data_IF_108425879794
#
_entry.id   IF_108425879794
#
_cell.length_a   1.000
_cell.length_b   1.000
_cell.length_c   1.000
_cell.angle_alpha   90.00
_cell.angle_beta   90.00
_cell.angle_gamma   90.00
#
_symmetry.space_group_name_H-M   'P 1'
#
loop_
_entity.id
_entity.type
_entity.pdbx_description
1 polymer ?
#
# COMPACT_ATOMS: atom_id res chain seq x y z
N UNK A 1 -24.59 -3.26 14.63
CA UNK A 1 -23.25 -2.80 13.87
C UNK A 1 -22.97 -3.26 12.66
N UNK A 2 -22.26 -2.25 11.84
CA UNK A 2 -22.22 -1.81 10.17
C UNK A 2 -20.59 -2.92 10.65
N UNK A 3 -20.67 -3.86 9.64
CA UNK A 3 -19.17 -4.47 9.10
C UNK A 3 -18.87 -3.90 7.61
N UNK A 4 -18.00 -3.88 7.80
CA UNK A 4 -17.21 -2.92 6.25
C UNK A 4 -16.02 -3.98 6.06
N UNK A 5 -16.01 -4.53 4.71
CA UNK A 5 -14.97 -5.35 4.44
C UNK A 5 -14.26 -4.89 3.10
N UNK A 6 -12.71 -5.31 3.30
CA UNK A 6 -11.96 -4.74 2.07
C UNK A 6 -10.86 -4.54 1.60
N UNK A 7 -10.32 -4.79 0.77
CA UNK A 7 -8.86 -5.12 0.10
C UNK A 7 -8.79 -5.96 -0.93
N UNK A 8 -7.36 -6.65 -0.90
CA UNK A 8 -7.54 -7.22 -2.85
C UNK A 8 -8.19 -8.02 -2.87
N UNK A 9 -8.48 -9.21 -2.42
CA UNK A 9 -9.51 -10.50 -2.25
C UNK A 9 -10.86 -9.98 -2.31
N UNK A 10 -11.89 -9.18 -1.21
CA UNK A 10 -12.75 -8.70 -1.56
C UNK A 10 -13.23 -7.85 -2.53
N UNK A 11 -12.21 -6.91 -3.14
CA UNK A 11 -12.24 -6.15 -4.29
C UNK A 11 -12.59 -7.21 -5.98
N UNK A 12 -12.07 -8.30 -5.46
CA UNK A 12 -12.42 -9.68 -6.97
C UNK A 12 -13.46 -9.96 -6.47
N UNK A 13 -13.87 -10.60 -4.98
CA UNK A 13 -14.71 -11.59 -5.15
C UNK A 13 -15.86 -10.84 -4.71
N UNK A 14 -16.71 -10.05 -4.26
CA UNK A 14 -17.57 -9.00 -3.92
C UNK A 14 -18.60 -9.65 -4.33
N UNK A 15 -18.89 -10.12 -5.50
CA UNK A 15 -20.13 -10.64 -5.76
C UNK A 15 -20.86 -12.02 -4.99
N UNK A 16 -19.51 -13.05 -5.29
CA UNK A 16 -19.45 -13.99 -4.27
C UNK A 16 -20.20 -14.53 -2.77
N UNK A 17 -18.89 -13.17 -1.95
CA UNK A 17 -18.82 -12.90 -0.85
C UNK A 17 -20.00 -12.47 -0.17
N UNK A 18 -20.93 -11.59 -1.24
CA UNK A 18 -22.12 -11.16 -0.55
C UNK A 18 -23.10 -11.98 -0.84
N UNK A 19 -23.22 -12.96 -1.86
CA UNK A 19 -23.67 -13.93 -2.35
C UNK A 19 -24.10 -15.13 -1.44
N UNK A 20 -22.60 -15.29 -0.94
CA UNK A 20 -22.69 -16.39 0.10
C UNK A 20 -22.75 -16.01 1.75
N UNK A 21 -22.88 -15.15 2.28
CA UNK A 21 -22.90 -14.76 3.17
C UNK A 21 -23.30 -13.02 3.98
N UNK A 22 -24.35 -13.18 5.19
CA UNK A 22 -24.78 -11.92 5.12
C UNK A 22 -23.76 -11.01 6.58
N UNK A 23 -22.64 -11.71 6.91
CA UNK A 23 -21.90 -10.87 7.69
C UNK A 23 -21.17 -10.09 7.28
N UNK A 24 -21.46 -9.15 6.22
CA UNK A 24 -20.68 -8.08 5.80
C UNK A 24 -22.20 -7.38 5.08
N UNK A 25 -22.31 -6.10 5.47
CA UNK A 25 -23.01 -5.14 4.97
C UNK A 25 -22.65 -3.82 3.71
N UNK A 26 -21.24 -4.08 3.51
CA UNK A 26 -20.25 -3.07 2.54
C UNK A 26 -19.22 -4.23 2.24
N UNK A 27 -19.01 -3.82 0.97
CA UNK A 27 -17.29 -4.03 0.60
C UNK A 27 -16.73 -2.91 -0.14
N UNK A 28 -15.46 -2.49 0.16
CA UNK A 28 -14.98 -1.61 -0.30
C UNK A 28 -14.19 -2.39 -1.16
N UNK A 29 -14.09 -1.83 -2.69
CA UNK A 29 -13.29 -2.09 -3.41
C UNK A 29 -12.02 -1.39 -3.88
N UNK A 30 -10.94 -2.05 -4.21
CA UNK A 30 -9.90 -1.09 -4.67
C UNK A 30 -9.41 -0.50 -3.32
N UNK A 31 -8.54 0.53 -4.01
CA UNK A 31 -7.87 1.43 -2.98
C UNK A 31 -8.95 2.05 -1.90
N UNK A 32 -9.03 1.95 -0.62
CA UNK A 32 -10.01 2.01 0.36
C UNK A 32 -9.65 4.01 1.23
N UNK A 33 -8.63 3.81 0.88
CA UNK A 33 -8.77 5.31 1.96
C UNK A 33 -9.73 6.18 1.34
N UNK A 34 -10.03 6.75 0.51
CA UNK A 34 -11.00 7.77 0.20
C UNK A 34 -12.16 6.79 -0.23
N UNK A 35 -12.55 5.89 -0.25
CA UNK A 35 -13.75 5.22 -0.67
C UNK A 35 -14.65 4.65 0.48
N UNK A 36 -13.83 4.34 1.70
CA UNK A 36 -14.09 4.62 3.24
C UNK A 36 -14.72 5.26 4.05
N UNK A 37 -14.34 6.67 3.47
CA UNK A 37 -14.47 7.85 4.23
C UNK A 37 -15.95 8.05 3.18
N UNK A 38 -15.98 8.34 2.19
CA UNK A 38 -16.97 8.29 1.05
C UNK A 38 -18.01 7.60 1.77
N UNK A 39 -18.11 6.42 1.46
CA UNK A 39 -19.04 5.75 2.17
C UNK A 39 -19.96 5.88 3.76
N UNK A 40 -18.89 6.00 4.70
CA UNK A 40 -19.42 6.79 5.90
C UNK A 40 -19.85 8.30 5.78
N UNK A 41 -19.46 8.90 4.99
CA UNK A 41 -20.31 10.13 5.13
C UNK A 41 -21.72 10.08 4.18
N UNK A 42 -22.00 9.06 3.49
CA UNK A 42 -22.93 8.87 2.69
C UNK A 42 -23.91 8.18 3.51
N UNK A 43 -23.58 7.46 4.60
CA UNK A 43 -24.53 6.83 5.60
C UNK A 43 -25.01 8.01 6.71
N UNK A 44 -23.92 8.26 7.01
CA UNK A 44 -24.30 10.02 8.21
C UNK A 44 -24.99 10.67 7.52
N UNK A 45 -24.77 11.45 6.75
CA UNK A 45 -25.75 12.28 6.25
C UNK A 45 -27.35 11.48 4.81
N UNK A 46 -27.04 10.48 5.24
CA UNK A 46 -28.29 9.63 4.39
C UNK A 46 -28.61 9.80 3.03
N UNK A 47 -27.42 10.18 2.43
CA UNK A 47 -27.12 10.39 0.74
C UNK A 47 -27.27 9.02 0.38
N UNK A 48 -27.73 8.89 -1.14
CA UNK A 48 -28.09 7.75 -1.82
C UNK A 48 -26.04 7.08 -1.77
N UNK A 49 -26.27 5.77 -1.59
CA UNK A 49 -25.29 4.99 -1.65
C UNK A 49 -25.02 4.69 -3.10
N UNK A 50 -25.55 4.53 -4.40
CA UNK A 50 -25.49 4.33 -5.67
C UNK A 50 -24.52 5.59 -6.00
N UNK A 51 -24.14 6.36 -5.73
CA UNK A 51 -23.30 7.43 -5.85
C UNK A 51 -21.68 7.20 -5.24
N UNK A 52 -22.04 6.77 -3.67
CA UNK A 52 -20.59 6.51 -3.50
C UNK A 52 -19.87 5.08 -4.46
N UNK A 53 -18.53 5.93 -4.95
CA UNK A 53 -18.55 4.93 -6.32
C UNK A 53 -17.07 4.26 -5.18
N UNK A 54 -16.78 2.81 -6.07
CA UNK A 54 -16.10 1.71 -5.30
C UNK A 54 -16.52 0.86 -4.16
N UNK A 55 -18.05 0.52 -4.18
CA UNK A 55 -18.25 -0.32 -2.95
C UNK A 55 -19.06 -1.12 -3.84
N UNK A 56 -19.45 -2.11 -2.98
CA UNK A 56 -20.60 -3.16 -3.27
C UNK A 56 -21.40 -3.61 -1.87
N UNK A 57 -22.67 -3.74 -1.99
CA UNK A 57 -23.31 -4.17 -0.87
C UNK A 57 -24.90 -4.46 -2.06
N UNK A 58 -26.09 -4.87 -0.24
CA UNK A 58 -27.00 -5.51 -0.68
C UNK A 58 -28.41 -4.59 -1.14
N UNK A 59 -28.86 -4.30 -2.81
CA UNK A 59 -29.98 -3.56 -2.74
C UNK A 59 -30.89 -3.65 -2.31
N UNK A 60 -31.93 -2.69 -2.48
CA UNK A 60 -33.98 -2.98 -1.76
C UNK A 60 -34.13 -4.48 -2.12
N UNK A 61 -33.90 -4.64 -3.10
CA UNK A 61 -34.21 -6.71 -3.01
C UNK A 61 -33.16 -7.39 -2.81
N UNK A 62 -32.18 -7.14 -1.72
CA UNK A 62 -31.44 -8.34 -1.11
C UNK A 62 -30.73 -8.75 -2.18
N UNK A 63 -30.06 -8.37 -3.36
CA UNK A 63 -29.04 -8.85 -4.22
C UNK A 63 -28.24 -8.02 -4.04
N UNK A 64 -26.77 -8.82 -4.84
CA UNK A 64 -25.34 -8.33 -4.83
C UNK A 64 -25.34 -7.37 -5.56
N UNK A 65 -24.87 -6.22 -5.10
CA UNK A 65 -25.52 -4.64 -6.37
C UNK A 65 -23.86 -4.15 -6.04
N UNK A 66 -22.87 -3.60 -7.11
CA UNK A 66 -21.64 -2.47 -6.84
C UNK A 66 -21.88 -1.57 -7.92
N UNK A 67 -21.53 -0.23 -7.42
CA UNK A 67 -21.34 1.13 -7.79
C UNK A 67 -20.29 0.75 -8.97
N UNK A 68 -20.18 2.00 -9.70
CA UNK A 68 -18.99 2.11 -10.70
C UNK A 68 -17.67 2.52 -9.69
N UNK A 69 -16.48 1.36 -10.38
CA UNK A 69 -14.93 1.50 -9.74
C UNK A 69 -14.82 2.87 -9.56
N UNK A 70 -14.53 3.08 -7.88
CA UNK A 70 -13.50 4.19 -7.61
C UNK A 70 -12.56 4.68 -8.42
N UNK A 71 -11.70 6.07 -8.90
CA UNK A 71 -10.52 6.34 -9.05
C UNK A 71 -9.58 5.43 -8.12
N UNK A 72 -8.23 5.93 -8.75
CA UNK A 72 -7.17 5.34 -8.09
C UNK A 72 -6.06 6.28 -7.40
N UNK A 73 -6.12 6.28 -5.91
CA UNK A 73 -5.46 7.71 -5.54
C UNK A 73 -4.07 7.72 -6.37
N UNK A 74 -4.33 8.98 -7.09
CA UNK A 74 -2.61 9.55 -7.15
C UNK A 74 -2.04 10.26 -6.36
N UNK A 75 -2.10 11.11 -5.48
CA UNK A 75 -0.98 11.49 -4.75
C UNK A 75 -1.61 10.43 -2.59
N UNK A 76 -0.19 9.77 -3.17
CA UNK A 76 -0.48 8.40 -2.14
C UNK A 76 0.55 9.44 -1.09
N UNK A 77 0.51 10.38 -0.48
CA UNK A 77 0.99 11.47 0.51
C UNK A 77 -0.21 12.17 1.35
N UNK A 78 -1.13 11.87 0.32
CA UNK A 78 -2.61 12.82 0.60
C UNK A 78 -3.22 11.57 1.49
N UNK A 79 -2.57 10.23 2.03
CA UNK A 79 -3.05 9.43 3.06
C UNK A 79 -1.93 8.80 3.92
N UNK A 80 -1.99 9.63 4.97
CA UNK A 80 -1.13 9.24 6.07
C UNK A 80 -0.91 7.98 6.36
N UNK A 81 -0.16 7.33 6.93
CA UNK A 81 -0.20 6.59 8.36
C UNK A 81 -0.46 6.61 9.23
N UNK A 82 -1.48 6.06 10.43
CA UNK A 82 -1.85 6.48 11.50
C UNK A 82 -0.86 5.63 12.52
N UNK A 83 0.43 5.46 12.30
CA UNK A 83 1.62 5.34 13.47
C UNK A 83 1.21 5.64 15.13
N UNK A 84 0.59 6.63 15.03
CA UNK A 84 0.54 6.61 16.51
C UNK A 84 -1.11 5.52 17.50
N UNK A 85 -1.71 5.40 16.22
CA UNK A 85 -2.50 4.30 16.41
C UNK A 85 -2.26 2.65 17.09
N UNK A 86 -0.97 2.57 17.04
CA UNK A 86 0.33 1.21 16.63
C UNK A 86 1.33 1.27 17.57
N UNK A 87 1.26 0.23 18.58
CA UNK A 87 2.60 0.04 19.39
C UNK A 87 3.19 -0.65 18.88
N UNK A 88 4.57 0.15 17.69
CA UNK A 88 5.35 -0.32 17.03
C UNK A 88 6.41 -1.28 17.88
N UNK A 89 6.52 -1.05 18.99
CA UNK A 89 7.26 -1.93 20.33
C UNK A 89 6.77 -3.39 20.00
N UNK A 90 5.54 -3.37 20.00
CA UNK A 90 4.99 -5.47 20.02
C UNK A 90 5.46 -5.78 18.19
N UNK A 91 5.89 -5.33 17.39
CA UNK A 91 5.91 -5.40 16.25
C UNK A 91 7.77 -6.17 16.08
N UNK A 92 7.70 -6.99 15.44
CA UNK A 92 9.55 -7.23 15.09
C UNK A 92 8.96 -8.26 13.86
N UNK A 93 10.30 -7.96 12.80
CA UNK A 93 10.41 -9.15 11.64
C UNK A 93 12.08 -9.39 11.84
N UNK A 94 12.33 -10.75 11.03
CA UNK A 94 13.81 -10.94 10.70
C UNK A 94 15.01 -10.72 11.78
N UNK A 95 14.90 -11.83 12.72
CA UNK A 95 15.86 -12.25 13.62
C UNK A 95 15.36 -10.72 14.94
N UNK A 96 14.11 -10.86 14.72
CA UNK A 96 13.71 -9.94 16.45
C UNK A 96 13.69 -8.93 16.07
N UNK A 97 14.28 -8.21 15.18
CA UNK A 97 14.62 -6.42 14.92
C UNK A 97 12.78 -5.67 15.08
N UNK A 98 13.35 -4.84 15.73
CA UNK A 98 11.64 -4.22 15.77
C UNK A 98 11.16 -3.60 13.97
N UNK A 99 10.37 -3.92 13.76
CA UNK A 99 9.97 -3.70 11.97
C UNK A 99 8.47 -3.45 12.00
N UNK A 100 8.53 -2.42 10.67
CA UNK A 100 7.03 -1.90 10.17
C UNK A 100 6.99 -2.30 8.86
N UNK A 101 6.22 -2.40 8.31
CA UNK A 101 5.65 -2.57 6.81
C UNK A 101 5.08 -1.04 6.34
N UNK A 102 5.80 -1.29 5.29
CA UNK A 102 5.91 0.82 4.59
C UNK A 102 5.31 -0.01 3.31
N UNK A 103 5.00 1.17 2.21
CA UNK A 103 4.73 1.26 0.91
C UNK A 103 5.52 2.67 0.27
N UNK A 104 6.07 2.42 -0.28
CA UNK A 104 6.79 3.55 -1.29
C UNK A 104 6.05 4.13 -2.26
N UNK A 105 5.51 2.73 -3.09
CA UNK A 105 4.91 2.82 -4.52
C UNK A 105 3.98 1.58 -4.34
N UNK A 106 2.76 2.48 -5.54
CA UNK A 106 1.21 0.96 -5.49
C UNK A 106 2.01 0.86 -7.03
N UNK A 107 1.30 -0.62 -7.32
CA UNK A 107 1.29 -1.17 -8.52
C UNK A 107 2.73 -1.65 -9.24
N UNK A 108 2.55 -2.28 -10.17
CA UNK A 108 3.66 -2.49 -11.17
C UNK A 108 3.48 -2.31 -12.95
N UNK A 109 4.36 -1.64 -13.39
CA UNK A 109 3.41 -1.40 -14.67
C UNK A 109 3.98 -2.81 -16.13
N UNK A 110 4.44 -3.58 -15.29
CA UNK A 110 4.87 -4.89 -15.90
C UNK A 110 3.61 -5.69 -15.89
N UNK A 111 3.81 -6.80 -16.80
CA UNK A 111 2.18 -7.56 -17.60
C UNK A 111 2.56 -9.10 -17.09
N UNK A 112 2.97 -9.68 -15.87
CA UNK A 112 3.27 -11.18 -15.76
C UNK A 112 2.20 -11.49 -15.82
N UNK A 113 1.68 -12.80 -16.38
CA UNK A 113 0.80 -13.54 -16.84
C UNK A 113 0.03 -14.66 -15.37
N UNK A 114 0.75 -14.51 -14.46
CA UNK A 114 0.63 -15.00 -13.33
C UNK A 114 0.29 -14.02 -11.94
N UNK A 115 0.41 -13.07 -12.22
CA UNK A 115 0.10 -12.22 -11.19
C UNK A 115 -0.87 -10.98 -10.89
N UNK A 116 -1.82 -11.66 -9.87
CA UNK A 116 -3.20 -11.42 -9.63
C UNK A 116 -3.41 -9.72 -9.08
N UNK A 117 -1.77 -9.17 -8.91
CA UNK A 117 -1.84 -7.87 -7.81
C UNK A 117 -2.26 -6.74 -8.92
N UNK A 118 -1.61 -7.04 -10.39
CA UNK A 118 -1.97 -6.28 -11.59
C UNK A 118 -3.32 -5.12 -11.78
N UNK A 119 -4.27 -6.38 -11.72
CA UNK A 119 -5.89 -5.98 -11.58
C UNK A 119 -6.30 -4.70 -10.63
N UNK A 120 -5.77 -4.72 -9.46
CA UNK A 120 -6.16 -3.98 -8.04
C UNK A 120 -5.33 -2.81 -8.64
N UNK A 121 -3.95 -3.29 -8.30
CA UNK A 121 -2.67 -1.89 -9.02
C UNK A 121 -2.52 -1.38 -10.21
N UNK A 122 -3.46 -0.80 -10.62
CA UNK A 122 -3.51 -0.98 -12.22
C UNK A 122 -2.34 0.32 -12.50
N UNK A 123 -1.73 1.22 -12.13
CA UNK A 123 -1.11 1.92 -12.36
C UNK A 123 0.37 2.27 -10.92
N UNK A 124 1.61 1.90 -11.77
CA UNK A 124 2.78 2.36 -10.89
C UNK A 124 2.42 3.87 -10.31
N UNK A 125 2.39 4.04 -9.26
CA UNK A 125 2.57 5.68 -8.68
C UNK A 125 3.76 5.67 -7.30
N UNK A 126 4.19 6.64 -7.15
CA UNK A 126 5.10 6.61 -5.38
C UNK A 126 4.70 7.78 -4.64
N UNK A 127 5.11 7.75 -3.78
CA UNK A 127 5.40 8.90 -2.59
C UNK A 127 6.54 9.53 -2.95
N UNK A 128 6.20 10.83 -2.21
CA UNK A 128 7.95 11.62 -2.78
C UNK A 128 8.66 11.47 -1.60
N UNK A 129 9.64 10.59 -2.05
CA UNK A 129 11.06 9.94 -1.93
C UNK A 129 11.86 10.81 -0.93
N UNK A 130 11.21 12.06 -0.30
CA UNK A 130 12.41 12.34 0.31
C UNK A 130 11.49 12.89 2.12
N UNK A 131 10.08 12.80 1.83
CA UNK A 131 9.22 12.38 2.66
C UNK A 131 8.63 11.51 3.39
N UNK A 132 9.47 10.20 2.57
CA UNK A 132 9.39 8.85 2.77
C UNK A 132 10.09 8.36 4.08
N UNK A 133 11.37 9.07 3.05
CA UNK A 133 12.79 8.57 3.78
C UNK A 133 12.61 9.59 5.11
N UNK A 134 12.27 10.51 5.40
CA UNK A 134 11.86 11.41 6.74
C UNK A 134 11.23 10.53 7.10
N UNK A 135 9.85 10.10 7.30
CA UNK A 135 9.35 9.64 8.24
C UNK A 135 9.59 8.04 8.41
N UNK A 136 10.61 7.44 7.47
CA UNK A 136 11.54 6.00 7.82
C UNK A 136 12.62 6.34 9.14
N UNK A 137 13.25 7.59 9.29
CA UNK A 137 13.90 8.08 9.90
C UNK A 137 13.12 8.61 11.46
N UNK A 138 12.60 9.23 10.99
CA UNK A 138 11.53 9.66 12.67
C UNK A 138 10.98 8.40 12.88
N UNK A 139 10.71 7.67 12.33
CA UNK A 139 10.21 6.24 13.24
C UNK A 139 11.24 5.59 13.71
N UNK A 140 12.93 5.65 13.24
CA UNK A 140 13.73 5.00 13.84
C UNK A 140 14.11 5.92 15.12
N UNK A 141 14.26 7.38 15.17
CA UNK A 141 14.49 8.02 15.87
C UNK A 141 13.27 8.02 17.05
N UNK A 142 12.51 8.43 16.72
CA UNK A 142 11.26 8.00 17.81
C UNK A 142 10.53 6.60 18.44
N UNK A 143 10.80 5.72 17.49
CA UNK A 143 9.89 4.58 18.00
C UNK A 143 11.18 3.51 17.72
N UNK A 144 12.30 3.59 17.51
CA UNK A 144 13.27 2.54 17.76
C UNK A 144 12.86 1.65 16.66
N UNK A 145 12.30 1.74 15.21
CA UNK A 145 12.62 0.92 14.01
C UNK A 145 13.66 0.45 13.84
N UNK A 146 13.97 -0.43 13.53
CA UNK A 146 15.29 -0.75 13.06
C UNK A 146 15.27 -1.90 11.67
N UNK A 147 14.09 -2.00 11.18
CA UNK A 147 13.90 -2.95 9.65
C UNK A 147 12.57 -2.10 9.13
N UNK A 148 12.85 -1.84 8.17
CA UNK A 148 11.17 -1.61 6.80
C UNK A 148 11.05 -2.48 5.77
N UNK A 149 10.12 -3.43 6.00
CA UNK A 149 9.72 -4.02 4.80
C UNK A 149 8.81 -3.52 4.06
N UNK A 150 9.30 -3.30 2.30
CA UNK A 150 8.49 -2.20 1.71
C UNK A 150 7.65 -3.60 1.30
N UNK A 151 6.04 -3.14 1.33
CA UNK A 151 4.92 -4.44 0.36
C UNK A 151 4.70 -3.93 -0.67
N UNK A 152 5.37 -2.72 -1.48
CA UNK A 152 5.46 -3.04 -2.88
C UNK A 152 5.70 -3.67 -4.00
N UNK A 153 4.96 -3.84 -4.54
CA UNK A 153 4.58 -5.00 -6.51
C UNK A 153 5.99 -4.79 -6.91
N UNK A 154 6.31 -3.39 -7.07
CA UNK A 154 7.81 -3.00 -7.47
C UNK A 154 8.27 -1.73 -7.11
N UNK A 155 9.15 -1.60 -6.29
CA UNK A 155 9.54 0.01 -5.43
C UNK A 155 10.52 0.52 -6.26
N UNK A 156 11.46 -0.12 -7.58
CA UNK A 156 12.29 -0.06 -7.74
C UNK A 156 11.64 0.46 -9.67
N UNK A 157 10.58 0.62 -10.06
CA UNK A 157 10.27 0.67 -11.58
C UNK A 157 10.68 1.98 -12.08
N UNK A 158 10.59 2.79 -11.00
CA UNK A 158 11.13 4.04 -11.60
C UNK A 158 12.72 4.16 -10.98
N UNK A 159 14.09 4.23 -11.71
CA UNK A 159 15.63 4.42 -11.20
C UNK A 159 14.76 5.93 -10.66
N UNK A 160 14.44 7.02 -11.65
CA UNK A 160 14.87 8.32 -11.14
C UNK A 160 14.15 8.20 -9.63
N UNK A 161 13.05 8.25 -9.60
CA UNK A 161 12.24 7.72 -8.07
C UNK A 161 13.13 7.21 -7.08
N UNK A 162 13.87 6.11 -7.12
CA UNK A 162 14.39 5.65 -6.28
C UNK A 162 15.75 5.99 -5.45
N UNK A 163 16.13 6.70 -6.86
CA UNK A 163 18.21 7.14 -6.84
C UNK A 163 17.62 8.26 -5.84
N UNK A 164 16.60 9.01 -6.16
CA UNK A 164 16.53 10.32 -5.06
C UNK A 164 15.28 9.65 -3.61
N UNK A 165 15.20 8.58 -3.42
CA UNK A 165 14.81 8.07 -2.02
C UNK A 165 16.23 7.03 -1.33
N UNK A 166 16.90 6.90 -2.37
CA UNK A 166 18.53 6.34 -1.79
C UNK A 166 18.85 7.18 -1.10
N UNK A 167 19.26 8.72 -2.25
CA UNK A 167 19.67 9.50 -1.63
C UNK A 167 19.38 10.59 -0.50
N UNK A 168 17.97 10.10 -0.49
CA UNK A 168 17.30 11.09 0.70
C UNK A 168 17.49 9.88 2.05
N UNK A 169 17.77 8.94 1.97
CA UNK A 169 17.55 8.07 2.86
C UNK A 169 19.10 7.63 3.54
N UNK A 170 20.48 8.15 2.77
CA UNK A 170 21.21 8.37 3.15
C UNK A 170 21.89 9.76 4.18
N UNK A 171 21.24 11.10 3.44
CA UNK A 171 21.09 11.92 3.85
C UNK A 171 20.83 12.09 5.56
N UNK A 172 19.47 11.25 5.55
CA UNK A 172 19.15 11.35 7.28
C UNK A 172 19.81 10.54 7.94
N UNK A 173 20.89 9.95 7.38
CA UNK A 173 21.86 9.10 8.47
C UNK A 173 21.35 7.94 9.28
N UNK A 174 20.58 7.51 9.24
CA UNK A 174 19.62 6.44 10.42
C UNK A 174 20.24 4.77 9.83
N UNK A 175 21.10 4.12 10.82
CA UNK A 175 21.12 2.82 10.56
C UNK A 175 19.81 2.13 10.35
N UNK A 176 18.96 2.55 9.52
CA UNK A 176 17.26 1.24 9.45
C UNK A 176 17.69 0.52 7.86
N UNK A 177 17.60 -0.86 8.26
CA UNK A 177 17.49 -1.58 6.59
C UNK A 177 16.27 -1.63 6.19
N UNK A 178 16.83 -1.86 4.98
CA UNK A 178 15.21 -1.79 4.13
C UNK A 178 15.43 -3.68 3.52
N UNK A 179 14.23 -4.04 3.41
CA UNK A 179 13.68 -4.98 2.55
C UNK A 179 12.83 -4.72 1.70
N UNK A 180 12.71 -5.61 1.04
CA UNK A 180 11.20 -5.99 -0.13
C UNK A 180 11.70 -6.65 -1.30
N UNK A 181 10.57 -6.30 -1.92
CA UNK A 181 10.95 -7.45 -3.20
C UNK A 181 11.20 -6.25 -4.75
N UNK A 182 11.92 -6.48 -5.88
CA UNK A 182 11.83 -5.64 -6.80
C UNK A 182 12.56 -6.98 -7.73
N UNK A 183 12.68 -6.47 -9.30
CA UNK A 183 12.87 -7.49 -10.39
C UNK A 183 14.29 -7.35 -10.95
N UNK A 184 14.93 -8.70 -11.37
CA UNK A 184 15.95 -8.61 -11.98
C UNK A 184 16.71 -7.95 -12.72
N UNK A 185 15.48 -7.44 -13.73
CA UNK A 185 15.88 -6.49 -14.75
C UNK A 185 16.40 -4.88 -14.15
N UNK A 186 15.28 -4.70 -13.20
CA UNK A 186 15.46 -3.33 -12.44
C UNK A 186 17.03 -3.48 -12.00
N UNK A 187 17.39 -4.65 -11.29
CA UNK A 187 18.77 -4.19 -10.30
C UNK A 187 19.77 -4.37 -11.76
N UNK A 188 20.05 -5.02 -12.77
CA UNK A 188 20.94 -4.99 -14.09
C UNK A 188 20.79 -3.38 -14.64
N UNK A 189 19.47 -2.53 -14.74
CA UNK A 189 19.31 -1.35 -15.39
C UNK A 189 20.01 -0.50 -13.98
N UNK A 190 20.13 -0.82 -12.79
CA UNK A 190 20.55 0.00 -11.54
C UNK A 190 22.09 -0.14 -11.37
N UNK A 191 22.90 -1.12 -12.42
CA UNK A 191 24.28 -1.38 -11.53
C UNK A 191 24.75 -0.29 -11.23
N UNK A 192 24.90 1.10 -12.13
CA UNK A 192 25.60 2.01 -11.70
C UNK A 192 25.40 2.60 -10.07
N UNK A 193 24.22 2.37 -9.82
CA UNK A 193 23.52 2.42 -8.72
C UNK A 193 23.86 2.00 -7.18
N UNK A 194 23.98 0.76 -7.60
CA UNK A 194 23.56 -0.22 -6.50
C UNK A 194 24.55 -0.47 -5.11
N UNK A 195 25.45 0.34 -5.39
CA UNK A 195 26.14 1.32 -4.05
C UNK A 195 25.69 2.12 -3.14
N UNK A 196 24.80 3.10 -4.03
CA UNK A 196 23.58 3.61 -3.06
C UNK A 196 22.83 2.93 -2.15
N UNK A 197 22.00 1.72 -2.76
CA UNK A 197 21.27 0.83 -2.40
C UNK A 197 21.69 -0.07 -0.89
N UNK A 198 23.31 -0.09 -0.90
CA UNK A 198 23.72 -0.54 0.56
C UNK A 198 23.85 0.51 1.61
N UNK A 199 24.51 1.31 0.98
CA UNK A 199 24.92 3.22 1.39
C UNK A 199 23.10 3.35 2.31
N UNK A 200 21.70 3.22 1.41
CA UNK A 200 20.65 3.90 2.28
C UNK A 200 19.89 2.71 3.10
N UNK A 201 20.72 1.46 3.40
CA UNK A 201 20.51 0.60 4.12
C UNK A 201 19.56 -0.51 3.65
N UNK A 202 19.84 -0.79 2.35
CA UNK A 202 18.93 -1.88 1.70
C UNK A 202 20.15 -2.79 1.44
N UNK A 203 19.37 -4.04 2.57
CA UNK A 203 20.29 -5.44 2.79
C UNK A 203 19.79 -6.90 1.94
N UNK A 204 18.19 -6.45 1.51
CA UNK A 204 17.86 -7.80 0.72
C UNK A 204 16.76 -7.70 -0.14
N UNK A 205 16.79 -7.93 -1.05
CA UNK A 205 15.96 -8.26 -2.36
C UNK A 205 15.60 -9.26 -2.53
N UNK A 206 14.23 -9.57 -2.79
CA UNK A 206 13.46 -10.92 -3.28
C UNK A 206 13.17 -10.23 -4.88
N UNK A 207 13.54 -11.42 -5.60
CA UNK A 207 13.72 -11.52 -6.80
C UNK A 207 12.68 -11.99 -7.75
N UNK A 208 11.79 -11.58 -8.66
CA UNK A 208 10.55 -11.91 -9.65
C UNK A 208 10.84 -11.84 -10.50
#
# INVERSE_FOLDING_TARGET
TLVIYGGVFPTYHWHDILAATDAFDFIVRGEGEATIVSLVEALDRRRPLADVAGIAYRDDLDRPFATRPAGTIVNLDAYRVGWELIDVRRYSYWGGKRAVVMQFSRGCPHLCNYCGQRGFWTRWRHRDPVKFAREIAWLHREHGVELINLADENPTSSKRAWRAFLEAMIAESVPVLIVGSTRADDIVRDADILHLYRKAGVIRWLLG
#
